data_IF_321853453973
#
_entry.id   IF_321853453973
#
_cell.length_a   1.000
_cell.length_b   1.000
_cell.length_c   1.000
_cell.angle_alpha   90.00
_cell.angle_beta   90.00
_cell.angle_gamma   90.00
#
_symmetry.space_group_name_H-M   'P 1'
#
loop_
_entity.id
_entity.type
_entity.pdbx_description
1 polymer ?
#
# COMPACT_ATOMS: atom_id res chain seq x y z
N UNK A 1 -0.35 31.76 13.73
CA UNK A 1 -0.43 30.51 12.81
C UNK A 1 -1.42 29.34 13.12
N UNK A 2 -1.83 29.05 12.26
CA UNK A 2 -3.51 27.92 12.29
C UNK A 2 -2.56 27.08 12.93
N UNK A 3 -3.19 27.01 13.73
CA UNK A 3 -3.18 25.39 14.33
C UNK A 3 -3.31 24.05 13.48
N UNK A 4 -2.58 23.42 12.79
CA UNK A 4 -3.21 22.27 12.20
C UNK A 4 -3.63 21.42 12.66
N UNK A 5 -5.01 20.89 12.68
CA UNK A 5 -5.82 19.47 13.95
C UNK A 5 -4.91 18.46 12.77
N UNK A 6 -4.33 17.41 13.30
CA UNK A 6 -3.77 16.24 12.57
C UNK A 6 -4.57 14.95 13.28
N UNK A 7 -4.46 14.14 12.62
CA UNK A 7 -5.47 13.12 13.03
C UNK A 7 -5.22 12.24 14.34
N UNK A 8 -3.94 12.34 15.24
CA UNK A 8 -3.32 11.83 16.25
C UNK A 8 -4.25 12.58 17.58
N UNK A 9 -4.64 13.60 17.30
CA UNK A 9 -5.38 15.16 17.90
C UNK A 9 -6.55 14.36 18.00
N UNK A 10 -7.28 13.42 16.99
CA UNK A 10 -8.52 12.63 16.92
C UNK A 10 -8.72 11.89 17.28
N UNK A 11 -7.78 11.18 18.34
CA UNK A 11 -7.69 9.57 18.41
C UNK A 11 -6.95 9.16 18.00
N UNK A 12 -6.92 9.19 16.73
CA UNK A 12 -6.03 8.21 15.55
C UNK A 12 -5.07 8.03 15.20
N UNK A 13 -4.37 7.52 15.43
CA UNK A 13 -2.64 6.52 15.64
C UNK A 13 -2.38 6.00 14.23
N UNK A 14 -2.31 6.20 13.05
CA UNK A 14 -1.93 5.77 11.50
C UNK A 14 -0.66 4.74 11.70
N UNK A 15 0.36 4.96 12.56
CA UNK A 15 1.36 4.18 13.16
C UNK A 15 0.90 2.85 13.69
N UNK A 16 0.25 3.13 14.63
CA UNK A 16 0.17 1.57 15.39
C UNK A 16 -1.07 1.08 14.04
N UNK A 17 -1.79 1.46 14.02
CA UNK A 17 -3.25 0.74 13.23
C UNK A 17 -2.59 0.23 11.63
N UNK A 18 -1.57 0.67 11.29
CA UNK A 18 -1.48 0.53 9.96
C UNK A 18 -0.38 -0.01 9.66
N UNK A 19 0.21 -1.09 11.34
CA UNK A 19 1.42 -1.49 11.32
C UNK A 19 1.72 -2.61 10.73
N UNK A 20 0.74 -3.40 10.56
CA UNK A 20 0.21 -4.65 10.14
C UNK A 20 0.47 -4.52 8.14
N UNK A 21 0.09 -3.53 7.72
CA UNK A 21 0.00 -3.18 6.40
C UNK A 21 1.16 -2.90 6.26
N UNK A 22 1.67 -1.84 6.76
CA UNK A 22 3.42 -1.72 6.39
C UNK A 22 4.49 -2.95 6.59
N UNK A 23 4.13 -3.75 7.28
CA UNK A 23 4.64 -5.12 7.17
C UNK A 23 4.65 -6.05 6.19
N UNK A 24 3.27 -5.98 6.33
CA UNK A 24 2.54 -6.58 4.14
C UNK A 24 3.77 -6.47 3.44
N UNK A 25 3.65 -4.81 3.15
CA UNK A 25 4.24 -3.81 2.32
C UNK A 25 5.52 -4.59 1.82
N UNK A 26 6.40 -4.51 2.93
CA UNK A 26 8.00 -5.02 3.07
C UNK A 26 8.16 -6.62 2.90
N UNK A 27 7.30 -7.24 3.66
CA UNK A 27 7.20 -8.91 3.26
C UNK A 27 6.61 -8.95 1.66
N UNK A 28 5.95 -8.08 0.76
CA UNK A 28 5.34 -8.28 -0.52
C UNK A 28 6.68 -7.93 -1.59
N UNK A 29 7.29 -6.64 -1.21
CA UNK A 29 8.43 -6.36 -1.56
C UNK A 29 9.60 -7.70 -2.07
N UNK A 30 9.54 -8.61 -0.76
CA UNK A 30 10.89 -9.65 -0.98
C UNK A 30 10.18 -10.71 -2.35
N UNK A 31 8.73 -10.32 -3.09
CA UNK A 31 8.16 -11.44 -3.88
C UNK A 31 8.59 -10.80 -5.09
N UNK A 32 8.59 -9.42 -5.47
CA UNK A 32 9.19 -9.42 -7.14
C UNK A 32 9.42 -10.18 -7.78
N UNK A 33 10.66 -10.66 -7.16
CA UNK A 33 11.49 -11.65 -7.40
C UNK A 33 10.86 -13.16 -8.56
N UNK A 34 9.70 -13.12 -8.54
CA UNK A 34 8.61 -14.07 -8.79
C UNK A 34 7.69 -13.58 -10.11
N UNK A 35 7.82 -12.29 -10.39
CA UNK A 35 7.04 -11.75 -11.32
C UNK A 35 8.43 -12.45 -12.53
N UNK A 36 7.18 -12.13 -13.89
CA UNK A 36 8.04 -12.83 -15.46
C UNK A 36 8.99 -11.51 -15.58
N UNK A 37 9.99 -12.05 -16.36
CA UNK A 37 11.00 -11.26 -16.46
C UNK A 37 10.83 -10.01 -17.20
N UNK A 38 9.71 -10.41 -18.35
CA UNK A 38 9.24 -9.13 -19.06
C UNK A 38 8.35 -8.35 -18.42
N UNK A 39 8.17 -8.25 -16.95
CA UNK A 39 6.70 -7.42 -16.62
C UNK A 39 7.74 -6.64 -15.12
N UNK A 40 7.68 -5.65 -14.54
CA UNK A 40 8.50 -4.79 -13.75
C UNK A 40 7.29 -4.07 -13.17
N UNK A 41 7.45 -4.45 -11.78
CA UNK A 41 6.87 -3.56 -10.74
C UNK A 41 7.19 -2.06 -10.72
N UNK A 42 6.04 -1.22 -10.90
CA UNK A 42 6.32 0.18 -10.49
C UNK A 42 6.44 0.51 -8.82
N UNK A 43 7.52 0.43 -8.67
CA UNK A 43 7.98 0.68 -7.26
C UNK A 43 7.21 1.69 -6.32
N UNK A 44 7.26 2.96 -6.74
CA UNK A 44 6.33 3.72 -6.25
C UNK A 44 4.71 3.93 -6.00
N UNK A 45 4.32 2.55 -6.51
CA UNK A 45 3.09 2.30 -6.44
C UNK A 45 2.43 1.93 -4.97
N UNK A 46 3.80 0.82 -4.35
CA UNK A 46 3.81 0.06 -2.77
C UNK A 46 3.36 1.15 -2.14
N UNK A 47 2.53 0.81 -1.27
CA UNK A 47 1.43 1.39 0.04
C UNK A 47 0.52 2.77 -0.56
N UNK A 48 0.42 2.88 -1.51
CA UNK A 48 -0.46 3.99 -2.44
C UNK A 48 -2.15 3.28 -2.53
N UNK A 49 -3.00 3.76 -3.39
CA UNK A 49 -4.23 3.22 -3.89
C UNK A 49 -3.83 2.16 -4.34
N UNK A 50 -3.20 1.95 -4.65
CA UNK A 50 -3.21 0.49 -5.55
C UNK A 50 -1.62 0.12 -5.56
N UNK A 51 -0.88 -1.09 -6.15
CA UNK A 51 0.19 -1.84 -6.14
C UNK A 51 0.09 -2.08 -7.79
N UNK A 52 0.77 -1.75 -8.41
CA UNK A 52 0.44 -1.57 -9.83
C UNK A 52 2.42 -2.35 -10.61
N UNK A 53 1.86 -3.13 -11.58
CA UNK A 53 2.94 -3.84 -12.25
C UNK A 53 2.97 -3.42 -13.58
N UNK A 54 3.66 -2.83 -14.08
CA UNK A 54 3.83 -2.61 -15.65
C UNK A 54 4.02 -4.09 -16.82
N UNK A 55 3.25 -4.55 -17.28
CA UNK A 55 3.04 -5.47 -18.45
C UNK A 55 3.48 -5.72 -19.70
N UNK A 56 4.06 -4.35 -20.12
CA UNK A 56 3.65 -4.08 -21.72
C UNK A 56 2.85 -3.26 -22.45
N UNK A 57 1.73 -4.14 -22.69
CA UNK A 57 0.79 -3.62 -23.28
C UNK A 57 -0.52 -2.51 -22.39
N UNK A 58 -0.50 -2.84 -21.01
CA UNK A 58 -1.25 -2.48 -19.95
C UNK A 58 -0.40 -2.51 -18.59
N UNK A 59 -0.94 -1.96 -17.45
CA UNK A 59 -0.97 -2.18 -16.65
C UNK A 59 -1.63 -2.82 -15.37
N UNK A 60 -0.99 -3.91 -14.53
CA UNK A 60 -2.16 -4.47 -13.87
C UNK A 60 -1.83 -4.27 -12.18
N UNK A 61 -3.44 -3.52 -12.35
CA UNK A 61 -3.29 -3.00 -10.37
C UNK A 61 -3.74 -3.60 -9.69
N UNK A 62 -3.35 -3.91 -8.35
CA UNK A 62 -3.69 -4.87 -7.45
C UNK A 62 -4.58 -4.00 -6.15
N UNK A 63 -5.56 -3.64 -5.67
CA UNK A 63 -5.93 -3.25 -4.51
C UNK A 63 -6.63 -4.35 -3.57
N UNK A 64 -5.68 -3.90 -2.07
CA UNK A 64 -6.10 -4.81 -0.88
C UNK A 64 -7.01 -3.76 0.22
N UNK A 65 -8.27 -4.19 0.16
CA UNK A 65 -8.93 -3.35 1.32
C UNK A 65 -9.71 -4.32 2.21
N UNK A 66 -9.44 -3.83 3.53
CA UNK A 66 -10.36 -3.97 4.98
C UNK A 66 -12.06 -3.35 4.95
N UNK A 67 -12.60 -4.80 5.36
CA UNK A 67 -14.56 -4.14 4.64
C UNK A 67 -14.39 -3.07 5.97
N UNK A 68 -14.12 -3.16 7.04
CA UNK A 68 -14.13 -2.68 8.43
C UNK A 68 -14.57 -3.61 9.11
N UNK A 69 -15.03 -2.68 10.54
CA UNK A 69 -15.87 -2.80 11.31
C UNK A 69 -17.57 -3.23 11.13
N UNK A 70 -17.80 -3.51 9.83
CA UNK A 70 -19.58 -3.30 9.24
C UNK A 70 -19.26 -4.75 8.97
N UNK A 71 -19.64 -5.93 9.93
CA UNK A 71 -19.54 -6.71 9.94
C UNK A 71 -20.85 -7.75 11.00
#
# INVERSE_FOLDING_TARGET
>A
MKNQLTYKQSGVNYKTIDYLKRIAQVAGENTIKNLPENYKEVSASRGESAHVVDVGEYYFASVIEGLGTKN
#
